data_IF_655732534345
#
_entry.id   IF_655732534345
#
_cell.length_a   1.000
_cell.length_b   1.000
_cell.length_c   1.000
_cell.angle_alpha   90.00
_cell.angle_beta   90.00
_cell.angle_gamma   90.00
#
_symmetry.space_group_name_H-M   'P 1'
#
loop_
_entity.id
_entity.type
_entity.pdbx_description
1 polymer ?
#
# COMPACT_ATOMS: atom_id res chain seq x y z
N UNK A 1 15.62 -15.27 24.11
CA UNK A 1 16.57 -14.68 23.39
C UNK A 1 16.13 -14.82 21.82
N UNK A 2 15.73 -16.54 21.57
CA UNK A 2 14.86 -15.97 19.85
C UNK A 2 13.72 -15.26 20.19
N UNK A 3 12.79 -15.13 20.81
CA UNK A 3 11.52 -14.28 21.01
C UNK A 3 11.82 -12.83 20.95
N UNK A 4 12.92 -12.42 21.47
CA UNK A 4 13.14 -11.16 21.14
C UNK A 4 13.61 -10.56 19.66
N UNK A 5 14.40 -11.45 19.38
CA UNK A 5 15.66 -11.12 17.36
C UNK A 5 14.09 -11.60 16.90
N UNK A 6 12.99 -12.51 16.52
CA UNK A 6 11.68 -12.40 16.40
C UNK A 6 11.35 -11.13 16.26
N UNK A 7 10.72 -10.64 16.96
CA UNK A 7 10.24 -9.44 17.17
C UNK A 7 11.22 -8.31 16.43
N UNK A 8 12.35 -8.60 17.02
CA UNK A 8 12.95 -7.34 16.29
C UNK A 8 13.40 -6.88 14.68
N UNK A 9 13.06 -9.10 14.39
CA UNK A 9 13.73 -8.57 12.81
C UNK A 9 12.13 -8.32 12.14
N UNK A 10 11.17 -8.67 12.72
CA UNK A 10 9.81 -8.27 12.35
C UNK A 10 9.14 -7.00 12.19
N UNK A 11 9.55 -6.29 13.18
CA UNK A 11 9.96 -4.93 13.70
C UNK A 11 10.15 -4.18 12.96
N UNK A 12 11.79 -4.79 12.24
CA UNK A 12 12.31 -4.01 11.51
C UNK A 12 11.38 -4.10 10.07
N UNK A 13 11.22 -5.18 9.25
CA UNK A 13 10.57 -5.14 8.05
C UNK A 13 9.25 -4.30 8.16
N UNK A 14 8.48 -4.30 9.27
CA UNK A 14 7.20 -3.45 9.59
C UNK A 14 7.92 -1.60 9.34
N UNK A 15 8.99 -1.39 10.02
CA UNK A 15 9.58 -0.37 9.81
C UNK A 15 10.36 0.38 8.33
N UNK A 16 10.27 -1.11 7.60
CA UNK A 16 10.75 -0.77 5.84
C UNK A 16 9.57 -0.45 5.35
N UNK A 17 8.57 -0.69 5.71
CA UNK A 17 7.33 -0.90 4.81
C UNK A 17 7.15 0.76 5.31
N UNK A 18 6.89 1.24 6.52
CA UNK A 18 6.36 2.60 7.11
C UNK A 18 7.50 3.35 6.71
N UNK A 19 8.70 3.25 6.41
CA UNK A 19 9.71 4.10 5.80
C UNK A 19 9.43 4.67 4.02
N UNK A 20 8.95 3.65 3.54
CA UNK A 20 8.33 3.94 1.84
C UNK A 20 6.99 5.07 1.91
N UNK A 21 6.40 4.39 3.07
CA UNK A 21 5.33 5.37 2.87
C UNK A 21 5.98 6.92 3.72
N UNK A 22 6.81 7.34 4.42
CA UNK A 22 7.24 8.53 4.87
C UNK A 22 8.17 8.94 3.76
N UNK A 23 8.88 8.50 2.87
CA UNK A 23 9.25 9.10 1.28
C UNK A 23 8.40 9.31 0.53
N UNK A 24 7.14 8.52 0.74
CA UNK A 24 6.09 9.34 -0.11
C UNK A 24 5.58 10.49 0.33
N UNK A 25 5.39 10.83 1.97
CA UNK A 25 5.15 11.84 2.71
C UNK A 25 6.28 13.58 2.44
N UNK A 26 7.50 12.65 2.39
CA UNK A 26 8.40 14.21 1.74
C UNK A 26 8.42 14.41 0.66
N UNK A 27 8.63 13.59 -0.48
CA UNK A 27 8.37 14.05 -1.86
C UNK A 27 7.34 14.59 -2.28
N UNK A 28 5.94 14.26 -1.85
CA UNK A 28 4.89 15.01 -2.23
C UNK A 28 5.16 16.36 -1.38
N UNK A 29 5.27 16.30 -0.35
CA UNK A 29 5.75 17.73 0.75
C UNK A 29 6.87 18.55 0.06
N UNK A 30 7.87 18.22 -0.46
CA UNK A 30 9.12 18.62 -1.16
C UNK A 30 8.42 19.26 -2.38
N UNK A 31 7.50 18.75 -3.50
CA UNK A 31 7.13 19.16 -4.87
C UNK A 31 6.21 20.06 -4.72
N UNK A 32 5.31 19.68 -3.51
CA UNK A 32 3.88 20.90 -3.80
C UNK A 32 3.88 21.90 -2.70
N UNK A 33 5.13 21.92 -1.17
CA UNK A 33 4.60 22.61 -0.47
C UNK A 33 3.77 22.22 0.67
N UNK A 34 2.75 21.11 0.09
CA UNK A 34 1.43 20.94 1.36
C UNK A 34 2.12 19.38 1.69
N UNK A 35 1.50 19.40 2.65
CA UNK A 35 1.32 18.28 3.60
C UNK A 35 0.11 17.39 3.21
N UNK A 36 0.25 16.20 2.57
CA UNK A 36 -0.95 15.72 2.14
C UNK A 36 -1.18 14.29 2.86
N UNK A 37 -2.15 14.54 4.25
CA UNK A 37 -2.60 13.61 5.10
C UNK A 37 -3.08 12.41 4.74
N UNK A 38 -4.17 12.93 3.08
CA UNK A 38 -4.68 11.48 2.87
C UNK A 38 -3.98 10.31 2.15
N UNK A 39 -2.25 10.36 2.19
CA UNK A 39 -1.20 9.48 1.77
C UNK A 39 -1.17 8.16 2.37
N UNK A 40 -1.79 7.99 3.84
CA UNK A 40 -2.17 6.69 4.20
C UNK A 40 -3.63 6.00 3.36
N UNK A 41 -4.26 6.77 3.22
CA UNK A 41 -5.33 6.39 2.62
C UNK A 41 -5.17 5.87 1.10
N UNK A 42 -4.42 6.56 0.08
CA UNK A 42 -4.02 6.47 -0.80
C UNK A 42 -3.04 4.80 -1.20
N UNK A 43 -2.25 4.50 0.23
CA UNK A 43 -1.92 3.67 0.02
C UNK A 43 -2.46 2.32 0.36
N UNK A 44 -3.40 2.32 1.39
CA UNK A 44 -4.93 1.55 1.50
C UNK A 44 -5.36 1.27 0.39
N UNK A 45 -5.48 2.29 -0.68
CA UNK A 45 -6.56 1.90 -1.79
C UNK A 45 -5.51 0.94 -3.34
N UNK A 46 -4.06 1.64 -3.07
CA UNK A 46 -3.54 0.81 -3.78
C UNK A 46 -3.37 -0.66 -3.62
N UNK A 47 -2.99 -0.94 -2.20
CA UNK A 47 -3.30 -2.47 -2.12
C UNK A 47 -4.41 -2.97 -2.37
N UNK A 48 -5.36 -2.33 -2.08
CA UNK A 48 -7.07 -2.98 -1.97
C UNK A 48 -6.94 -3.11 -3.25
N UNK A 49 -6.74 -2.01 -4.45
CA UNK A 49 -6.44 -2.55 -5.98
C UNK A 49 -5.49 -3.52 -6.29
N UNK A 50 -4.76 -3.59 -5.85
CA UNK A 50 -3.43 -4.89 -5.88
C UNK A 50 -4.01 -6.04 -5.86
N UNK A 51 -4.49 -6.12 -4.28
CA UNK A 51 -5.45 -7.48 -4.11
C UNK A 51 -6.36 -7.94 -4.46
N UNK A 52 -7.31 -7.28 -4.92
CA UNK A 52 -8.64 -7.62 -5.75
C UNK A 52 -7.98 -7.95 -7.23
N UNK A 53 -7.50 -7.33 -7.99
CA UNK A 53 -6.41 -7.09 -9.37
C UNK A 53 -6.32 -8.68 -9.51
N UNK A 54 -5.09 -9.14 -8.19
CA UNK A 54 -4.76 -10.27 -8.26
C UNK A 54 -5.69 -11.42 -7.89
N UNK A 55 -6.79 -11.33 -7.43
CA UNK A 55 -7.50 -12.38 -7.75
C UNK A 55 -8.61 -12.87 -8.83
N UNK A 56 -9.00 -11.42 -9.33
CA UNK A 56 -9.64 -11.14 -11.01
C UNK A 56 -8.76 -11.61 -12.12
N UNK A 57 -7.91 -11.55 -11.73
CA UNK A 57 -7.00 -11.90 -13.28
C UNK A 57 -7.18 -13.21 -14.05
N UNK A 58 -6.64 -14.15 -13.01
CA UNK A 58 -6.76 -15.41 -12.80
C UNK A 58 -8.02 -16.27 -13.44
N UNK A 59 -9.01 -15.25 -12.93
CA UNK A 59 -10.41 -15.98 -13.52
C UNK A 59 -10.54 -15.40 -15.07
N UNK A 60 -10.52 -14.37 -15.39
CA UNK A 60 -10.87 -13.20 -16.45
C UNK A 60 -10.01 -13.75 -17.81
N UNK A 61 -8.88 -14.44 -17.07
CA UNK A 61 -7.45 -14.75 -18.85
C UNK A 61 -7.17 -16.18 -18.22
N UNK A 62 -7.46 -16.81 -17.37
CA UNK A 62 -7.03 -18.08 -17.39
C UNK A 62 -5.71 -18.59 -17.40
N UNK A 63 -4.89 -17.34 -16.74
CA UNK A 63 -3.18 -17.51 -16.58
C UNK A 63 -3.50 -17.82 -14.87
N UNK A 64 -2.85 -19.31 -14.62
CA UNK A 64 -2.61 -20.15 -13.33
C UNK A 64 -1.69 -19.93 -12.55
N UNK A 65 -0.63 -18.99 -13.51
CA UNK A 65 1.03 -18.86 -12.66
C UNK A 65 0.86 -17.33 -12.09
N UNK A 66 0.70 -17.66 -10.42
CA UNK A 66 0.69 -16.60 -9.30
C UNK A 66 1.63 -15.23 -9.55
N UNK A 67 2.85 -15.51 -10.42
CA UNK A 67 3.80 -14.56 -10.40
C UNK A 67 3.43 -13.73 -11.75
N UNK A 68 2.53 -14.45 -12.38
CA UNK A 68 2.25 -13.11 -13.59
C UNK A 68 1.01 -12.53 -13.29
N UNK A 69 -0.20 -13.46 -12.98
CA UNK A 69 -0.98 -12.54 -12.40
C UNK A 69 -0.85 -11.54 -11.76
N UNK A 70 -0.07 -11.48 -10.61
CA UNK A 70 0.75 -10.87 -9.04
C UNK A 70 1.33 -9.53 -9.92
N UNK A 71 2.28 -10.01 -10.97
CA UNK A 71 2.80 -8.68 -11.96
C UNK A 71 1.85 -7.48 -12.88
N UNK A 72 1.17 -8.42 -13.72
CA UNK A 72 -0.12 -7.92 -14.25
C UNK A 72 -1.16 -6.95 -12.97
N UNK A 73 -1.52 -7.58 -12.04
CA UNK A 73 -1.91 -6.46 -11.08
C UNK A 73 -1.66 -5.57 -10.55
N UNK A 74 0.10 -5.78 -9.98
CA UNK A 74 0.62 -4.71 -9.64
C UNK A 74 0.71 -3.61 -11.00
N UNK A 75 0.72 -3.98 -12.29
CA UNK A 75 1.13 -2.56 -13.18
C UNK A 75 -0.47 -2.65 -13.38
N UNK A 76 -1.28 -2.77 -13.27
CA UNK A 76 -3.12 -2.45 -13.48
C UNK A 76 -3.58 -1.23 -12.14
N UNK A 77 -2.77 -1.61 -10.60
CA UNK A 77 -3.03 -1.09 -9.57
C UNK A 77 -2.64 0.21 -9.89
N UNK A 78 -1.16 0.16 -10.51
CA UNK A 78 -0.18 1.39 -10.70
C UNK A 78 -0.93 2.31 -11.88
N UNK A 79 -1.40 1.78 -12.45
CA UNK A 79 -1.73 3.00 -13.71
C UNK A 79 -3.25 3.53 -12.81
N UNK A 80 -3.66 2.63 -12.04
CA UNK A 80 -5.38 3.23 -11.39
C UNK A 80 -4.52 4.02 -10.46
N UNK A 81 -3.49 4.33 -9.68
CA UNK A 81 -2.95 5.01 -8.52
C UNK A 81 -2.37 6.16 -9.48
N UNK A 82 -1.77 6.09 -10.72
CA UNK A 82 -1.26 7.13 -11.43
C UNK A 82 -2.59 7.84 -11.85
N UNK A 83 -3.68 7.31 -12.26
CA UNK A 83 -4.79 8.18 -12.65
C UNK A 83 -5.32 8.78 -11.19
N UNK A 84 -5.97 8.02 -10.22
CA UNK A 84 -5.87 8.83 -8.74
C UNK A 84 -5.21 9.77 -8.24
N UNK A 85 -4.28 9.66 -8.50
CA UNK A 85 -3.38 10.20 -8.23
C UNK A 85 -3.04 11.91 -9.08
N UNK A 86 -3.02 11.46 -10.22
CA UNK A 86 -3.48 12.77 -11.46
C UNK A 86 -4.23 13.88 -10.86
N UNK A 87 -5.72 12.90 -10.31
CA UNK A 87 -6.83 13.34 -10.15
C UNK A 87 -7.05 14.46 -8.91
N UNK A 88 -6.27 13.71 -8.16
CA UNK A 88 -6.16 14.70 -6.39
C UNK A 88 -5.65 15.18 -6.72
N UNK A 89 -3.91 15.28 -7.46
CA UNK A 89 -3.22 16.91 -8.27
C UNK A 89 -4.31 17.87 -8.65
N UNK A 90 -5.02 17.44 -9.40
CA UNK A 90 -5.57 18.40 -10.57
C UNK A 90 -6.97 19.06 -9.48
N UNK A 91 -6.94 18.34 -9.32
CA UNK A 91 -9.11 18.94 -8.39
C UNK A 91 -8.23 19.38 -7.14
N UNK A 92 -7.48 19.00 -6.11
CA UNK A 92 -7.51 19.38 -5.06
C UNK A 92 -6.57 20.03 -4.56
N UNK A 93 -5.11 19.31 -4.75
CA UNK A 93 -3.88 19.99 -4.13
C UNK A 93 -3.63 21.05 -5.32
N UNK A 94 -3.78 21.12 -6.21
CA UNK A 94 -3.69 22.18 -7.25
C UNK A 94 -3.96 23.78 -6.50
N UNK A 95 -5.66 23.39 -6.31
CA UNK A 95 -6.29 24.90 -5.60
C UNK A 95 -5.77 25.27 -4.36
N UNK A 96 -4.96 24.09 -3.20
CA UNK A 96 -4.74 24.24 -1.94
C UNK A 96 -3.05 24.70 -1.76
N UNK A 97 -2.82 25.36 -2.78
CA UNK A 97 -0.95 25.78 -3.01
C UNK A 97 -1.65 27.55 -2.82
N UNK A 98 -0.73 27.90 -1.74
CA UNK A 98 -0.43 29.52 -0.81
C UNK A 98 -1.99 29.16 0.07
N UNK A 99 -2.87 28.19 0.41
CA UNK A 99 -3.40 28.44 1.34
C UNK A 99 -2.98 28.46 3.08
N UNK A 100 -3.80 28.79 3.65
CA UNK A 100 -3.53 28.71 4.86
C UNK A 100 -3.40 27.23 6.02
N UNK A 101 -2.36 26.47 6.19
CA UNK A 101 -2.34 25.44 6.69
C UNK A 101 -3.27 24.78 7.22
N UNK A 102 -4.22 25.67 7.77
CA UNK A 102 -5.86 25.06 8.62
C UNK A 102 -6.29 24.78 7.18
N UNK A 103 -6.76 25.29 6.56
CA UNK A 103 -7.58 24.50 4.86
C UNK A 103 -6.32 23.49 4.79
N UNK A 104 -5.02 23.34 4.31
CA UNK A 104 -4.65 22.08 3.58
C UNK A 104 -4.95 20.92 4.85
N UNK A 105 -4.94 21.43 6.11
CA UNK A 105 -5.04 19.62 7.09
C UNK A 105 -6.39 19.85 6.90
N UNK A 106 -7.63 20.11 6.92
CA UNK A 106 -8.67 20.45 6.42
C UNK A 106 -9.42 19.03 4.81
N UNK A 107 -8.80 19.67 4.23
CA UNK A 107 -9.02 19.67 3.24
C UNK A 107 -8.55 17.65 2.48
N UNK A 108 -7.00 17.77 3.41
CA UNK A 108 -6.14 16.89 2.83
C UNK A 108 -6.96 15.16 3.90
N UNK A 109 -7.61 15.67 4.89
CA UNK A 109 -8.10 14.84 5.79
C UNK A 109 -9.43 14.58 5.02
N UNK A 110 -10.23 15.59 4.98
CA UNK A 110 -11.67 15.03 3.69
C UNK A 110 -11.21 14.39 2.48
N UNK A 111 -9.96 14.54 1.85
CA UNK A 111 -9.77 13.41 0.80
C UNK A 111 -9.27 12.31 1.82
N UNK A 112 -9.21 12.11 2.43
CA UNK A 112 -8.42 10.70 3.20
C UNK A 112 -9.78 9.83 3.24
N UNK A 113 -10.70 10.14 3.66
CA UNK A 113 -11.98 10.03 3.86
C UNK A 113 -12.86 9.35 2.52
N UNK A 114 -12.88 10.33 2.10
CA UNK A 114 -13.10 10.33 0.64
C UNK A 114 -12.47 8.95 0.02
N UNK A 115 -11.01 8.64 -0.51
CA UNK A 115 -10.67 7.54 -0.46
C UNK A 115 -10.81 6.32 -0.16
N UNK A 116 -10.80 6.77 1.33
CA UNK A 116 -11.08 5.27 1.96
C UNK A 116 -12.48 4.90 2.02
N UNK A 117 -13.43 5.49 1.55
CA UNK A 117 -14.87 5.21 1.38
C UNK A 117 -15.51 5.16 -0.65
N UNK A 118 -14.53 5.48 -1.07
CA UNK A 118 -14.45 4.84 -2.46
C UNK A 118 -13.77 3.44 -2.57
N UNK A 119 -12.46 3.17 -2.01
CA UNK A 119 -12.15 2.11 -1.62
C UNK A 119 -12.95 0.89 -1.44
N UNK A 120 -13.46 1.37 -0.12
CA UNK A 120 -14.27 0.26 0.57
C UNK A 120 -15.80 0.50 -0.28
N UNK A 121 -16.06 1.15 -0.99
CA UNK A 121 -17.42 1.15 -2.48
C UNK A 121 -17.15 0.81 -3.47
N UNK A 122 -15.58 0.28 -3.76
CA UNK A 122 -15.30 -0.42 -5.45
C UNK A 122 -14.63 -1.64 -4.97
N UNK A 123 -13.69 -1.64 -3.48
CA UNK A 123 -13.29 -2.93 -3.85
C UNK A 123 -13.85 -3.71 -2.40
N UNK A 124 -14.98 -3.30 -1.42
CA UNK A 124 -15.58 -3.77 -0.60
C UNK A 124 -14.97 -4.19 0.40
N UNK A 125 -15.16 -3.76 1.56
CA UNK A 125 -14.55 -3.77 3.71
C UNK A 125 -14.21 -5.61 3.84
N UNK A 126 -14.02 -6.63 2.92
CA UNK A 126 -13.39 -7.92 3.09
C UNK A 126 -11.99 -7.84 3.30
N UNK A 127 -11.85 -8.40 4.80
CA UNK A 127 -10.17 -8.67 4.29
C UNK A 127 -9.75 -9.82 3.32
N UNK A 128 -8.94 -8.96 2.46
CA UNK A 128 -8.17 -10.06 1.13
C UNK A 128 -6.60 -10.41 1.84
N UNK A 129 -6.46 -11.93 1.58
CA UNK A 129 -5.28 -12.24 1.58
C UNK A 129 -4.26 -12.31 0.36
N UNK A 130 -3.29 -11.59 0.07
CA UNK A 130 -2.77 -12.33 -1.22
C UNK A 130 -2.22 -12.79 -1.59
N UNK A 131 -2.14 -13.90 -2.41
CA UNK A 131 -1.24 -15.35 -2.43
C UNK A 131 -0.45 -14.72 -3.50
N UNK A 132 0.83 -14.68 -2.81
CA UNK A 132 1.57 -14.03 -3.99
C UNK A 132 2.76 -15.02 -4.76
N UNK A 133 2.26 -16.56 -4.60
CA UNK A 133 3.34 -17.07 -5.06
C UNK A 133 4.84 -18.00 -4.86
N UNK A 134 4.57 -17.45 -3.11
CA UNK A 134 5.76 -17.61 -2.29
C UNK A 134 5.83 -18.13 -1.58
N UNK A 135 6.26 -19.44 -1.69
CA UNK A 135 5.53 -20.64 -0.59
C UNK A 135 6.58 -19.95 0.74
N UNK A 136 5.47 -19.95 1.43
CA UNK A 136 5.73 -19.23 3.11
C UNK A 136 6.11 -20.56 4.31
N UNK A 137 7.26 -21.02 3.72
CA UNK A 137 8.01 -21.82 4.31
C UNK A 137 9.19 -21.26 5.68
N UNK A 138 9.15 -21.85 6.77
CA UNK A 138 10.26 -21.21 7.47
C UNK A 138 11.51 -21.55 7.09
N UNK A 139 12.57 -20.81 7.48
CA UNK A 139 13.86 -20.87 7.14
C UNK A 139 14.73 -21.70 7.45
N UNK A 140 15.42 -22.55 6.93
CA UNK A 140 15.56 -24.56 7.95
C UNK A 140 16.70 -23.71 8.91
N UNK A 141 17.59 -23.10 8.72
CA UNK A 141 18.72 -22.85 9.58
C UNK A 141 18.58 -21.50 10.60
N UNK A 142 17.01 -21.13 10.60
CA UNK A 142 16.53 -20.33 12.03
C UNK A 142 15.99 -20.72 12.41
N UNK A 143 15.04 -22.08 12.31
CA UNK A 143 14.35 -23.21 12.86
C UNK A 143 15.21 -24.17 13.79
N UNK A 144 16.41 -24.16 13.15
CA UNK A 144 17.70 -24.61 14.17
C UNK A 144 17.85 -23.65 15.38
N UNK A 145 17.92 -22.63 15.37
CA UNK A 145 18.19 -21.58 16.32
C UNK A 145 16.83 -21.16 17.36
N UNK A 146 16.37 -21.58 16.89
CA UNK A 146 14.73 -21.31 17.85
C UNK A 146 13.92 -20.17 17.32
N UNK A 147 14.45 -19.60 15.83
CA UNK A 147 13.77 -18.38 15.32
C UNK A 147 12.69 -18.71 14.25
N UNK A 148 11.34 -18.72 14.36
CA UNK A 148 10.50 -18.53 13.70
C UNK A 148 9.87 -17.56 12.43
N UNK A 149 11.02 -17.46 11.37
CA UNK A 149 10.79 -16.45 10.50
C UNK A 149 10.76 -17.34 9.48
N UNK A 150 9.60 -16.87 8.45
CA UNK A 150 9.52 -17.08 7.60
C UNK A 150 10.32 -16.63 5.80
N UNK A 151 9.96 -17.23 5.10
CA UNK A 151 10.49 -16.54 3.65
C UNK A 151 9.86 -15.30 3.07
N UNK A 152 8.84 -14.99 3.59
CA UNK A 152 7.70 -14.71 3.18
C UNK A 152 7.64 -12.33 4.50
N UNK A 153 8.36 -13.04 5.98
CA UNK A 153 8.67 -11.86 5.90
C UNK A 153 9.94 -11.27 5.82
#
# INVERSE_FOLDING_TARGET
MAFFLETLIGGLMAGMLYSLVALGFVLIYKASGVFNFAQGAMVLFAALAMARFAEWIPKWTGIDNPIVANLAAFVIAGAIMFVVAWLIEKLVLRHLVNQEGIILFMATIGLAFFIEGLGQGIWGTEVHGLDLGIPDNPIPWLMEKGLMVSTFE
#
